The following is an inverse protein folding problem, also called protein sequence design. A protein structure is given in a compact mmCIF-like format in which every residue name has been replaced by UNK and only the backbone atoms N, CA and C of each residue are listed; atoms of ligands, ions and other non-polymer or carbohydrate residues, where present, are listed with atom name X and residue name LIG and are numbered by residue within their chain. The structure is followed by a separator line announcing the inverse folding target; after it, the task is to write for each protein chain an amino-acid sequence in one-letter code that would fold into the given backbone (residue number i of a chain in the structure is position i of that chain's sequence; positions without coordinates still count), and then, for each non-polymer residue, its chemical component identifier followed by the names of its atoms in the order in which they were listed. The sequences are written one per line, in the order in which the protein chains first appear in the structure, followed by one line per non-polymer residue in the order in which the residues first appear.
data_IF_506201408596
#
_entry.id   IF_506201408596
#
_cell.length_a   1.000
_cell.length_b   1.000
_cell.length_c   1.000
_cell.angle_alpha   90.00
_cell.angle_beta   90.00
_cell.angle_gamma   90.00
#
_symmetry.space_group_name_H-M   'P 1'
#
loop_
_entity.id
_entity.type
_entity.pdbx_description
1 polymer ?
#
# COMPACT_ATOMS: atom_id res chain seq x y z
N UNK A 1 -23.84 36.00 41.95
CA UNK A 1 -21.98 36.28 41.75
C UNK A 1 -21.69 34.80 41.73
N UNK A 2 -21.34 34.22 40.54
CA UNK A 2 -19.81 34.02 39.90
C UNK A 2 -18.89 33.14 40.53
N UNK A 3 -18.71 31.93 40.12
CA UNK A 3 -17.46 30.94 40.07
C UNK A 3 -16.50 30.88 41.24
N UNK A 4 -15.80 29.67 41.59
CA UNK A 4 -14.88 29.29 41.56
C UNK A 4 -14.97 27.17 41.08
N UNK A 5 -15.09 26.82 40.09
CA UNK A 5 -14.06 26.42 38.93
C UNK A 5 -13.21 25.17 39.47
N UNK A 6 -14.03 24.47 38.77
CA UNK A 6 -13.53 22.62 38.72
C UNK A 6 -11.92 22.78 38.48
N UNK A 7 -11.42 21.63 39.24
CA UNK A 7 -9.91 21.59 39.17
C UNK A 7 -10.44 19.81 40.38
N UNK A 8 -10.49 18.32 38.81
CA UNK A 8 -9.18 17.93 38.48
C UNK A 8 -9.50 16.99 37.53
N UNK A 9 -9.16 16.37 36.86
CA UNK A 9 -9.22 15.23 36.05
C UNK A 9 -8.14 15.20 34.50
N UNK A 10 -7.18 15.52 34.72
CA UNK A 10 -6.18 15.76 33.72
C UNK A 10 -6.31 14.15 33.41
N UNK A 11 -7.26 13.14 33.18
CA UNK A 11 -7.06 12.35 32.30
C UNK A 11 -6.68 12.55 30.74
N UNK A 12 -6.15 13.11 30.13
CA UNK A 12 -5.48 13.43 28.37
C UNK A 12 -5.23 12.04 28.78
N UNK A 13 -5.63 10.93 27.87
CA UNK A 13 -5.12 10.20 27.15
C UNK A 13 -4.67 10.50 25.98
N UNK A 14 -3.33 10.84 26.30
CA UNK A 14 -2.43 10.90 25.15
C UNK A 14 -2.38 9.87 24.51
N UNK A 15 -3.34 9.44 23.98
CA UNK A 15 -2.68 8.34 22.79
C UNK A 15 -1.72 8.58 21.85
N UNK A 16 -0.51 8.50 22.26
CA UNK A 16 0.71 8.65 21.72
C UNK A 16 0.63 7.76 20.16
N UNK A 17 -0.21 8.47 19.23
CA UNK A 17 0.05 7.99 17.81
C UNK A 17 1.19 8.49 17.51
N UNK A 18 2.07 7.16 17.52
CA UNK A 18 3.34 6.92 16.80
C UNK A 18 3.20 6.94 15.44
N UNK A 19 2.83 8.18 14.73
CA UNK A 19 2.98 8.75 13.69
C UNK A 19 4.32 8.12 12.75
N UNK A 20 4.76 6.54 13.00
CA UNK A 20 6.11 6.29 11.93
C UNK A 20 5.13 6.76 10.45
N UNK A 21 6.25 7.74 10.78
CA UNK A 21 5.80 9.22 9.26
C UNK A 21 6.52 7.97 8.31
N UNK A 22 5.92 6.99 7.78
CA UNK A 22 6.70 6.15 6.53
C UNK A 22 6.90 7.07 5.76
N UNK A 23 8.52 6.81 5.47
CA UNK A 23 9.09 7.87 4.40
C UNK A 23 8.94 7.24 3.23
N UNK A 24 8.01 8.07 2.44
CA UNK A 24 7.12 7.13 1.27
C UNK A 24 8.78 7.55 0.26
N UNK A 25 8.99 6.80 -0.64
CA UNK A 25 9.82 7.19 -1.77
C UNK A 25 9.46 6.63 -3.24
N UNK A 26 9.55 7.19 -4.26
CA UNK A 26 9.55 6.87 -5.45
C UNK A 26 10.26 5.63 -5.92
N UNK A 27 9.13 4.69 -6.81
CA UNK A 27 10.15 3.91 -7.36
C UNK A 27 9.85 3.84 -8.77
N UNK A 28 11.02 3.21 -9.31
CA UNK A 28 11.78 2.78 -11.05
C UNK A 28 10.94 1.53 -11.15
N UNK A 29 10.45 1.79 -12.08
CA UNK A 29 9.86 -0.43 -12.35
C UNK A 29 9.76 -0.31 -13.88
N UNK A 30 9.62 -1.08 -14.62
CA UNK A 30 9.80 -1.61 -15.84
C UNK A 30 9.06 -0.43 -16.42
N UNK A 31 9.29 -0.49 -18.05
CA UNK A 31 9.14 0.67 -18.70
C UNK A 31 9.35 1.87 -18.75
N UNK A 32 10.04 2.40 -18.11
CA UNK A 32 10.65 3.78 -16.97
C UNK A 32 9.28 4.05 -16.07
N UNK A 33 8.73 3.64 -16.51
CA UNK A 33 7.63 3.90 -15.09
C UNK A 33 7.96 4.35 -13.75
N UNK A 34 8.73 5.70 -13.76
CA UNK A 34 8.05 6.06 -12.07
C UNK A 34 7.11 5.86 -11.61
N UNK A 35 6.54 5.17 -10.55
CA UNK A 35 5.65 5.41 -9.48
C UNK A 35 6.11 6.37 -8.23
N UNK A 36 5.34 7.14 -8.57
CA UNK A 36 5.40 8.79 -7.19
C UNK A 36 5.22 7.76 -5.89
N UNK A 37 5.97 8.56 -4.73
CA UNK A 37 6.04 8.65 -2.78
C UNK A 37 4.29 8.85 -3.19
N UNK A 38 3.92 9.72 -3.56
CA UNK A 38 2.44 10.00 -3.60
C UNK A 38 0.98 9.08 -3.34
N UNK A 39 1.82 7.86 -5.04
CA UNK A 39 0.67 7.16 -5.30
C UNK A 39 1.38 5.81 -4.37
N UNK A 40 2.52 5.40 -4.20
CA UNK A 40 2.59 4.45 -3.13
C UNK A 40 1.88 4.85 -1.38
N UNK A 41 1.80 6.15 -1.60
CA UNK A 41 1.46 6.45 -0.28
C UNK A 41 -0.24 6.35 -0.12
N UNK A 42 -1.22 7.02 -1.37
CA UNK A 42 -2.50 6.53 -1.38
C UNK A 42 -2.58 4.81 -1.68
N UNK A 43 -2.16 4.19 -2.48
CA UNK A 43 -1.89 2.95 -2.46
C UNK A 43 -1.99 1.87 -0.92
N UNK A 44 -0.55 2.23 0.00
CA UNK A 44 -0.96 2.17 1.00
C UNK A 44 -1.90 2.17 2.57
N UNK A 45 -2.07 3.76 2.26
CA UNK A 45 -2.97 3.86 2.76
C UNK A 45 -4.65 3.35 2.97
N UNK A 46 -4.57 2.77 1.09
CA UNK A 46 -6.02 1.84 1.26
C UNK A 46 -5.43 0.89 1.49
N UNK A 47 -4.36 -0.09 2.07
CA UNK A 47 -3.80 -1.29 2.66
C UNK A 47 -4.10 -1.15 3.92
N UNK A 48 -3.73 -0.45 4.65
CA UNK A 48 -3.68 -0.08 6.05
C UNK A 48 -5.03 0.09 6.36
N UNK A 49 -5.90 1.01 5.86
CA UNK A 49 -7.63 0.85 6.07
C UNK A 49 -8.21 -0.52 5.85
N UNK A 50 -7.71 -1.39 4.74
CA UNK A 50 -8.40 -2.83 4.85
C UNK A 50 -8.17 -3.66 5.65
N UNK A 51 -6.74 -3.58 5.79
CA UNK A 51 -6.39 -4.25 7.16
C UNK A 51 -6.56 -4.41 8.31
N UNK A 52 -7.20 -3.02 8.76
CA UNK A 52 -8.03 -2.52 10.16
C UNK A 52 -9.16 -2.54 9.92
N UNK A 53 -10.01 -2.66 8.21
CA UNK A 53 -10.93 -2.37 8.13
C UNK A 53 -11.66 -3.30 7.69
N UNK A 54 -11.60 -4.95 7.72
CA UNK A 54 -12.12 -5.92 6.65
C UNK A 54 -13.03 -6.03 6.29
N UNK A 55 -14.16 -5.33 7.37
CA UNK A 55 -15.75 -5.49 6.72
C UNK A 55 -16.07 -4.73 5.54
N UNK A 56 -15.33 -3.33 5.42
CA UNK A 56 -15.67 -1.95 4.85
C UNK A 56 -15.69 -1.45 3.43
N UNK A 57 -14.66 -2.88 2.79
CA UNK A 57 -14.50 -2.48 1.53
C UNK A 57 -14.89 -3.45 0.41
N UNK A 58 -15.97 -3.61 0.18
CA UNK A 58 -16.40 -4.64 -0.84
C UNK A 58 -15.86 -4.65 -2.24
N UNK A 59 -15.30 -3.46 -2.66
CA UNK A 59 -14.32 -3.49 -4.02
C UNK A 59 -13.09 -4.45 -3.88
N UNK A 60 -12.66 -4.80 -2.71
CA UNK A 60 -10.80 -5.96 -2.88
C UNK A 60 -11.14 -6.43 -2.22
N UNK A 61 -11.18 -7.95 -2.14
CA UNK A 61 -11.45 -9.16 -1.73
C UNK A 61 -10.62 -9.24 -1.03
N UNK A 62 -10.25 -9.97 0.68
CA UNK A 62 -9.68 -10.06 1.64
C UNK A 62 -8.52 -10.96 1.71
N UNK A 63 -8.88 -11.79 0.27
CA UNK A 63 -7.83 -12.75 0.14
C UNK A 63 -7.29 -12.45 -1.53
N UNK A 64 -6.03 -11.48 -0.88
CA UNK A 64 -5.16 -10.74 -1.84
C UNK A 64 -3.80 -10.78 -1.67
N UNK A 65 -3.60 -12.36 -1.06
CA UNK A 65 -2.55 -12.59 -0.85
C UNK A 65 -1.39 -13.10 -1.85
N UNK A 66 -0.41 -12.50 -2.00
CA UNK A 66 0.29 -12.79 -3.13
C UNK A 66 1.43 -13.97 -3.10
N UNK A 67 1.33 -14.68 -3.80
CA UNK A 67 1.40 -16.14 -4.44
C UNK A 67 2.66 -16.46 -5.62
N UNK A 68 2.68 -15.27 -6.00
CA UNK A 68 3.13 -15.28 -7.27
C UNK A 68 5.21 -15.90 -7.86
N UNK A 69 5.34 -15.53 -8.77
CA UNK A 69 6.79 -15.71 -8.90
C UNK A 69 8.37 -15.55 -8.70
N UNK A 70 7.75 -14.22 -7.47
CA UNK A 70 9.15 -13.76 -6.89
C UNK A 70 8.70 -13.69 -5.36
N UNK A 71 9.74 -14.19 -4.35
CA UNK A 71 9.61 -14.26 -3.42
C UNK A 71 9.45 -12.89 -2.37
N UNK A 72 9.19 -12.49 -1.77
CA UNK A 72 8.62 -11.50 -0.35
C UNK A 72 9.37 -11.42 0.53
N UNK A 73 10.06 -10.07 1.05
CA UNK A 73 10.73 -10.30 2.13
C UNK A 73 10.22 -10.92 3.89
N UNK A 74 8.65 -10.77 3.43
CA UNK A 74 7.97 -11.14 4.79
C UNK A 74 6.71 -11.70 4.01
N UNK A 75 6.15 -13.05 4.56
CA UNK A 75 5.29 -14.00 4.56
C UNK A 75 3.99 -13.96 5.76
N UNK A 76 2.35 -13.99 5.76
CA UNK A 76 2.03 -13.58 4.48
C UNK A 76 2.67 -11.69 3.64
N UNK A 77 2.43 -12.18 2.27
CA UNK A 77 2.32 -10.96 1.60
C UNK A 77 1.40 -10.21 1.10
N UNK A 78 0.70 -9.24 0.67
CA UNK A 78 -0.54 -8.68 0.29
C UNK A 78 -0.31 -7.62 -1.30
N UNK A 79 -1.26 -8.00 -2.29
CA UNK A 79 -0.67 -7.21 -3.15
C UNK A 79 -1.92 -6.17 -2.74
N UNK A 80 -1.33 -4.66 -3.83
CA UNK A 80 -2.45 -4.01 -3.59
C UNK A 80 -2.31 -2.85 -5.18
N UNK A 81 -3.06 -2.60 -6.09
CA UNK A 81 -3.39 -2.09 -7.27
C UNK A 81 -2.76 -0.63 -6.75
N UNK A 82 -1.88 -0.27 -8.13
CA UNK A 82 -1.52 1.60 -7.88
C UNK A 82 -2.01 1.97 -9.10
N UNK A 83 -1.57 1.68 -10.37
CA UNK A 83 -1.58 2.00 -11.66
C UNK A 83 -1.49 0.43 -12.86
N UNK A 84 -1.66 1.36 -13.87
CA UNK A 84 -1.31 0.24 -15.25
C UNK A 84 -0.97 1.44 -16.32
N UNK A 85 0.26 0.82 -17.23
CA UNK A 85 0.56 1.46 -18.45
C UNK A 85 -0.49 0.64 -19.46
N UNK A 86 -1.18 1.22 -20.20
CA UNK A 86 -1.65 0.94 -21.59
C UNK A 86 -0.70 1.00 -22.57
N UNK A 87 -1.40 0.34 -23.50
CA UNK A 87 -0.72 0.29 -25.13
C UNK A 87 -1.63 1.74 -25.58
N UNK A 88 -0.82 1.69 -26.82
CA UNK A 88 -1.51 3.10 -27.88
C UNK A 88 -2.91 2.54 -28.40
N UNK A 89 -3.68 1.52 -28.22
CA UNK A 89 -4.94 1.06 -28.42
C UNK A 89 -5.71 1.32 -26.99
N UNK A 90 -4.80 1.46 -25.65
CA UNK A 90 -6.06 1.54 -24.52
C UNK A 90 -6.01 -0.13 -24.33
N UNK A 91 -5.47 -1.39 -24.77
CA UNK A 91 -5.69 -2.13 -23.77
C UNK A 91 -4.72 -2.29 -22.84
N UNK A 92 -4.98 -2.97 -21.62
CA UNK A 92 -4.48 -2.98 -20.31
C UNK A 92 -3.37 -3.67 -20.73
N UNK A 93 -1.85 -3.47 -20.53
CA UNK A 93 -0.36 -3.46 -20.64
C UNK A 93 0.49 -4.37 -19.21
N UNK A 94 1.10 -3.39 -18.87
CA UNK A 94 1.71 -3.70 -17.41
C UNK A 94 1.19 -3.20 -16.34
N UNK A 95 0.61 -3.53 -15.34
CA UNK A 95 0.31 -3.24 -13.83
C UNK A 95 1.39 -3.23 -13.01
N UNK A 96 1.23 -2.19 -11.94
CA UNK A 96 2.10 -2.06 -10.56
C UNK A 96 1.79 -2.23 -9.25
N UNK A 97 1.70 -2.84 -8.53
CA UNK A 97 1.48 -3.38 -7.68
C UNK A 97 2.17 -3.19 -6.54
N UNK A 98 1.98 -2.35 -5.12
CA UNK A 98 2.28 -2.21 -3.82
C UNK A 98 2.50 -3.80 -2.66
N UNK A 99 3.37 -4.19 -2.58
CA UNK A 99 3.29 -4.93 -1.90
C UNK A 99 3.41 -4.59 -0.30
N UNK A 100 2.83 -5.21 0.55
CA UNK A 100 2.69 -5.07 1.99
C UNK A 100 2.49 -6.68 3.03
N UNK A 101 3.17 -6.50 4.35
CA UNK A 101 2.70 -7.20 5.02
C UNK A 101 1.34 -7.24 5.63
N UNK A 102 1.11 -8.26 6.49
CA UNK A 102 0.10 -8.45 7.59
C UNK A 102 -0.09 -7.32 8.54
N UNK A 103 0.70 -6.69 8.58
CA UNK A 103 0.70 -5.61 9.55
C UNK A 103 0.62 -4.53 8.96
N UNK A 104 1.09 -4.42 7.36
CA UNK A 104 0.81 -3.33 6.38
C UNK A 104 2.10 -2.97 5.96
N UNK A 105 3.02 -3.07 6.54
CA UNK A 105 4.40 -2.71 6.32
C UNK A 105 5.16 -2.96 4.97
N UNK A 106 5.40 -1.90 4.19
CA UNK A 106 5.77 -2.02 2.77
C UNK A 106 6.76 -2.55 3.07
N UNK A 107 6.39 -4.14 1.63
CA UNK A 107 7.63 -4.80 1.44
C UNK A 107 8.43 -4.10 0.02
N UNK A 108 7.53 -3.60 -0.63
CA UNK A 108 8.41 -3.39 -1.83
C UNK A 108 7.28 -2.70 -3.16
N UNK A 109 7.48 -2.35 -4.34
CA UNK A 109 6.58 -2.45 -5.00
C UNK A 109 7.03 -3.38 -6.69
N UNK A 110 6.33 -3.93 -7.19
CA UNK A 110 6.38 -4.92 -8.45
C UNK A 110 5.72 -4.49 -9.76
N UNK A 111 6.15 -4.59 -10.49
CA UNK A 111 5.42 -4.71 -12.14
C UNK A 111 5.07 -6.00 -12.63
N UNK A 112 4.06 -6.09 -13.08
CA UNK A 112 3.70 -7.45 -13.75
C UNK A 112 4.68 -7.51 -15.01
N UNK A 113 4.54 -8.95 -15.88
CA UNK A 113 5.31 -8.93 -17.30
C UNK A 113 3.54 -7.99 -18.55
N UNK A 114 4.14 -7.58 -19.29
CA UNK A 114 3.37 -6.74 -20.09
C UNK A 114 2.43 -7.77 -20.71
N UNK A 115 0.92 -7.78 -21.10
CA UNK A 115 -0.34 -8.17 -20.69
C UNK A 115 -0.15 -10.05 -20.23
N UNK A 116 0.25 -10.02 -18.59
CA UNK A 116 0.77 -11.33 -18.16
C UNK A 116 -0.19 -10.66 -16.67
N UNK A 117 -0.78 -11.90 -16.62
CA UNK A 117 -1.70 -11.91 -14.66
C UNK A 117 -0.70 -11.61 -13.69
N UNK A 118 -0.78 -10.99 -12.77
CA UNK A 118 0.19 -11.29 -11.20
C UNK A 118 0.06 -12.50 -11.23
N UNK A 119 1.77 -12.48 -10.46
CA UNK A 119 2.61 -13.50 -10.09
C UNK A 119 3.00 -14.78 -11.32
N UNK A 120 2.59 -14.58 -12.47
CA UNK A 120 3.66 -15.14 -13.63
C UNK A 120 4.45 -14.75 -14.04
N UNK A 121 5.05 -13.24 -14.09
CA UNK A 121 6.06 -13.23 -15.03
C UNK A 121 6.73 -11.24 -13.88
N UNK A 122 6.14 -11.40 -12.54
CA UNK A 122 6.57 -10.14 -12.06
C UNK A 122 8.17 -9.59 -11.80
N UNK A 123 8.29 -8.46 -11.73
CA UNK A 123 9.97 -7.97 -11.33
C UNK A 123 9.66 -6.90 -10.08
N UNK A 124 10.62 -7.13 -9.71
CA UNK A 124 11.08 -5.91 -8.40
C UNK A 124 11.17 -4.61 -9.05
N UNK A 125 10.49 -3.29 -8.64
CA UNK A 125 10.26 -2.08 -9.15
C UNK A 125 11.89 -1.35 -7.74
N UNK A 126 12.89 -1.14 -8.37
CA UNK A 126 13.98 -0.47 -7.58
C UNK A 126 13.58 0.84 -6.81
N UNK A 127 14.08 1.35 -6.27
CA UNK A 127 13.96 2.48 -5.04
C UNK A 127 15.09 3.79 -5.91
N UNK A 128 13.79 4.74 -6.43
CA UNK A 128 14.20 5.91 -7.03
C UNK A 128 15.26 6.75 -5.94
#
# INVERSE_FOLDING_TARGET
MHSIRLLSSLGLWLVSTIAVVQCYRDYNCAQDMVISSADVRAAHKRAVSRINNPSTDNKFPINIQYRGNITPTANPAYYWYVTQLTDSQGRAGMKYYLLTSASGDILGMISTGWGRYLGTSDTWCTKA
#
